data_IF_137717272191
#
_entry.id   IF_137717272191
#
_cell.length_a   1.000
_cell.length_b   1.000
_cell.length_c   1.000
_cell.angle_alpha   90.00
_cell.angle_beta   90.00
_cell.angle_gamma   90.00
#
_symmetry.space_group_name_H-M   'P 1'
#
loop_
_entity.id
_entity.type
_entity.pdbx_description
1 polymer ?
#
# COMPACT_ATOMS: atom_id res chain seq x y z
N UNK A 1 30.90 -2.08 14.45
CA UNK A 1 29.81 -2.59 14.17
C UNK A 1 29.42 -3.69 15.64
N UNK A 2 28.17 -2.64 16.02
CA UNK A 2 27.69 -3.16 17.56
C UNK A 2 27.24 -4.68 17.92
N UNK A 3 27.84 -5.33 18.75
CA UNK A 3 27.16 -6.48 18.91
C UNK A 3 25.64 -7.05 18.74
N UNK A 4 24.70 -5.84 19.13
CA UNK A 4 23.21 -6.06 18.83
C UNK A 4 23.23 -5.88 17.18
N UNK A 5 23.60 -4.91 16.19
CA UNK A 5 23.62 -5.55 14.69
C UNK A 5 24.36 -6.68 14.49
N UNK A 6 24.88 -7.26 15.46
CA UNK A 6 25.22 -8.69 14.75
C UNK A 6 24.13 -9.63 15.22
N UNK A 7 23.55 -9.51 16.28
CA UNK A 7 22.65 -10.42 16.72
C UNK A 7 21.61 -9.98 15.92
N UNK A 8 21.36 -8.82 15.78
CA UNK A 8 20.03 -8.58 14.70
C UNK A 8 19.99 -9.00 13.08
N UNK A 9 21.31 -9.37 12.82
CA UNK A 9 21.64 -9.93 10.88
C UNK A 9 21.18 -11.44 11.48
N UNK A 10 21.98 -12.03 12.61
CA UNK A 10 21.80 -13.54 12.98
C UNK A 10 20.26 -13.93 13.04
N UNK A 11 19.64 -12.89 13.86
CA UNK A 11 17.91 -13.59 14.25
C UNK A 11 17.10 -13.43 12.39
N UNK A 12 17.29 -12.17 12.00
CA UNK A 12 17.08 -11.69 10.74
C UNK A 12 17.05 -13.00 9.74
N UNK A 13 18.67 -13.31 9.91
CA UNK A 13 18.71 -14.69 9.05
C UNK A 13 18.09 -15.96 9.33
N UNK A 14 17.62 -16.23 10.53
CA UNK A 14 17.10 -17.39 10.90
C UNK A 14 15.42 -17.25 10.70
N UNK A 15 14.89 -16.58 10.88
CA UNK A 15 13.81 -16.26 10.86
C UNK A 15 13.75 -16.58 9.05
N UNK A 16 14.62 -16.05 7.96
CA UNK A 16 14.48 -16.05 6.67
C UNK A 16 14.88 -17.06 6.12
N UNK A 17 15.82 -17.97 6.78
CA UNK A 17 16.14 -19.40 6.88
C UNK A 17 14.85 -20.32 7.13
N UNK A 18 13.62 -19.52 7.86
CA UNK A 18 12.72 -20.60 8.08
C UNK A 18 11.43 -20.49 7.27
N UNK A 19 11.27 -18.71 6.29
CA UNK A 19 10.56 -18.72 5.88
C UNK A 19 10.32 -19.87 4.28
N UNK A 20 8.74 -20.05 4.59
CA UNK A 20 8.44 -21.47 3.40
C UNK A 20 8.06 -20.28 2.28
N UNK A 21 9.06 -20.43 1.34
CA UNK A 21 8.33 -19.53 -0.13
C UNK A 21 7.00 -19.73 -0.29
N UNK A 22 7.20 -21.02 -0.88
CA UNK A 22 5.35 -21.25 -1.02
C UNK A 22 3.88 -20.78 -0.29
N UNK A 23 4.52 -20.39 0.95
CA UNK A 23 3.72 -19.59 1.98
C UNK A 23 4.12 -18.41 2.04
N UNK A 24 4.58 -17.58 1.33
CA UNK A 24 4.66 -16.07 1.41
C UNK A 24 4.12 -15.26 1.08
N UNK A 25 3.50 -14.21 1.13
CA UNK A 25 1.93 -13.20 0.61
C UNK A 25 3.02 -12.94 -0.62
N UNK A 26 2.28 -12.59 -1.90
CA UNK A 26 2.46 -12.14 -2.88
C UNK A 26 1.92 -11.09 -3.51
N UNK A 27 0.71 -10.65 -2.25
CA UNK A 27 0.25 -9.21 -2.02
C UNK A 27 0.50 -8.62 -0.77
N UNK A 28 1.35 -7.39 -0.44
CA UNK A 28 1.26 -7.16 0.86
C UNK A 28 0.72 -5.18 1.04
N UNK A 29 -0.49 -5.35 1.30
CA UNK A 29 -1.15 -4.09 1.77
C UNK A 29 -0.39 -3.12 3.01
N UNK A 30 0.01 -2.33 3.20
CA UNK A 30 0.64 -1.39 4.11
C UNK A 30 -0.27 0.00 4.37
N UNK A 31 -0.76 0.09 5.58
CA UNK A 31 -1.37 1.34 6.38
C UNK A 31 0.11 1.88 7.25
N UNK A 32 0.37 2.94 7.02
CA UNK A 32 1.64 3.30 6.92
C UNK A 32 1.46 4.54 8.31
N UNK A 33 0.75 3.97 9.45
CA UNK A 33 0.08 5.17 10.26
C UNK A 33 1.56 5.17 11.71
N UNK A 34 1.72 6.15 12.67
CA UNK A 34 2.36 6.45 13.75
C UNK A 34 3.05 7.38 13.39
N UNK A 35 3.16 8.52 11.99
CA UNK A 35 4.23 9.08 11.45
C UNK A 35 4.11 10.60 12.98
N UNK A 36 3.38 10.89 12.95
CA UNK A 36 3.00 12.33 13.86
C UNK A 36 3.48 11.81 15.48
N UNK A 37 3.45 10.52 15.62
CA UNK A 37 3.40 10.05 16.67
C UNK A 37 4.87 9.79 17.08
N UNK A 38 4.99 9.15 16.36
CA UNK A 38 7.36 8.67 16.08
C UNK A 38 7.38 10.36 16.03
N UNK A 39 7.01 11.14 15.63
CA UNK A 39 7.51 12.62 15.97
C UNK A 39 7.76 13.27 17.28
N UNK A 40 6.29 13.28 17.39
CA UNK A 40 5.99 14.32 19.16
C UNK A 40 7.05 12.60 19.99
N UNK A 41 7.19 11.65 19.61
CA UNK A 41 8.24 11.03 20.88
C UNK A 41 9.53 11.50 20.72
N UNK A 42 9.83 11.64 19.16
CA UNK A 42 11.35 11.79 19.48
C UNK A 42 11.82 13.36 19.33
N UNK A 43 10.82 14.44 19.82
CA UNK A 43 10.91 15.54 19.92
C UNK A 43 10.90 16.55 18.69
N UNK A 44 10.42 15.69 17.44
CA UNK A 44 10.84 16.54 16.26
C UNK A 44 9.24 16.64 15.83
N UNK A 45 8.77 17.41 14.53
CA UNK A 45 8.16 17.62 13.38
C UNK A 45 7.46 16.92 13.14
N UNK A 46 6.13 17.34 12.84
CA UNK A 46 5.22 16.52 12.08
C UNK A 46 5.72 15.96 10.48
N UNK A 47 6.12 17.28 9.99
CA UNK A 47 6.86 17.18 8.83
C UNK A 47 8.43 16.22 8.80
N UNK A 48 8.82 16.21 9.75
CA UNK A 48 10.24 14.80 9.98
C UNK A 48 9.69 13.42 10.50
N UNK A 49 8.62 13.63 10.64
CA UNK A 49 8.07 12.31 11.06
C UNK A 49 7.40 11.49 9.90
N UNK A 50 6.47 12.48 8.50
CA UNK A 50 6.68 12.10 7.50
C UNK A 50 7.33 11.33 6.49
N UNK A 51 8.68 12.38 6.63
CA UNK A 51 10.03 12.15 6.02
C UNK A 51 10.96 10.72 6.61
N UNK A 52 10.53 10.90 7.89
CA UNK A 52 11.31 9.68 8.12
C UNK A 52 10.38 7.99 7.68
N UNK A 53 9.16 8.70 7.73
CA UNK A 53 8.29 7.66 7.29
C UNK A 53 8.19 7.54 5.69
N UNK A 54 8.31 8.07 5.21
CA UNK A 54 8.97 7.70 3.39
C UNK A 54 10.23 7.19 3.40
N UNK A 55 11.20 7.66 3.91
CA UNK A 55 12.59 7.16 4.14
C UNK A 55 12.48 5.60 4.62
N UNK A 56 11.63 5.08 5.04
CA UNK A 56 11.31 3.99 5.54
C UNK A 56 10.66 2.94 4.41
N UNK A 57 9.83 3.46 3.87
CA UNK A 57 9.35 2.92 2.51
C UNK A 57 10.19 2.01 1.56
N UNK A 58 11.22 2.83 0.75
CA UNK A 58 12.20 2.00 0.58
C UNK A 58 13.40 0.90 1.01
N UNK A 59 13.08 1.20 2.28
CA UNK A 59 14.23 0.07 2.95
C UNK A 59 12.81 -0.98 2.85
N UNK A 60 11.35 -1.09 3.11
CA UNK A 60 10.57 -2.13 3.49
C UNK A 60 10.88 -2.69 2.18
N UNK A 61 10.50 -1.88 1.12
CA UNK A 61 10.50 -2.74 -0.76
C UNK A 61 11.55 -3.44 -0.76
N UNK A 62 12.50 -2.68 -0.06
CA UNK A 62 13.76 -3.68 -0.11
C UNK A 62 14.06 -5.33 0.03
N UNK A 63 12.89 -5.23 1.62
CA UNK A 63 12.72 -6.19 2.49
C UNK A 63 11.98 -7.43 1.29
N UNK A 64 10.80 -6.44 0.50
CA UNK A 64 9.74 -7.67 -0.03
C UNK A 64 10.75 -7.92 -0.90
N UNK A 65 11.71 -7.46 -1.73
CA UNK A 65 12.51 -7.88 -2.84
C UNK A 65 13.33 -9.55 -2.87
N UNK A 66 13.41 -9.45 -1.24
CA UNK A 66 13.64 -10.96 -0.70
C UNK A 66 13.15 -11.86 0.35
N UNK A 67 11.39 -11.49 -0.45
CA UNK A 67 10.76 -12.05 0.52
C UNK A 67 9.62 -12.79 -0.93
N UNK A 68 9.99 -12.86 -1.93
CA UNK A 68 9.01 -13.47 -3.06
C UNK A 68 7.29 -12.17 -3.27
N UNK A 69 7.83 -10.85 -2.74
CA UNK A 69 6.65 -10.46 -3.11
C UNK A 69 6.57 -9.69 -4.38
N UNK A 70 5.71 -9.56 -4.94
CA UNK A 70 5.10 -9.40 -6.40
C UNK A 70 4.28 -7.50 -6.37
N UNK A 71 3.39 -7.75 -5.10
CA UNK A 71 2.65 -6.50 -5.34
C UNK A 71 2.55 -5.99 -3.80
N UNK A 72 3.15 -4.36 -3.76
CA UNK A 72 2.89 -3.84 -2.79
C UNK A 72 1.72 -2.91 -2.71
N UNK A 73 0.89 -2.40 -1.71
CA UNK A 73 0.03 -1.28 -1.77
C UNK A 73 0.44 -0.47 -1.13
N UNK A 74 1.03 0.45 -0.38
CA UNK A 74 1.10 1.52 0.21
C UNK A 74 0.49 2.89 0.45
N UNK A 75 -0.62 3.08 1.67
CA UNK A 75 -1.26 4.05 2.26
C UNK A 75 -0.45 4.67 2.58
N UNK A 76 -0.52 6.19 1.49
CA UNK A 76 0.84 7.59 1.62
C UNK A 76 -0.32 8.56 1.79
N UNK A 77 -1.53 9.07 1.24
CA UNK A 77 -2.90 9.84 1.37
C UNK A 77 -3.56 10.05 1.18
N UNK A 78 -5.07 10.09 2.33
CA UNK A 78 -6.50 8.98 2.11
C UNK A 78 -7.07 10.39 1.73
N UNK A 79 -8.18 10.00 1.38
CA UNK A 79 -9.22 10.95 0.96
C UNK A 79 -9.33 12.47 2.03
N UNK A 80 -9.68 11.55 3.05
CA UNK A 80 -10.04 12.52 4.69
C UNK A 80 -8.85 13.43 4.80
N UNK A 81 -7.47 12.88 4.23
CA UNK A 81 -6.15 13.66 4.22
C UNK A 81 -6.31 15.14 3.70
N UNK A 82 -7.11 15.14 2.41
CA UNK A 82 -6.62 16.37 1.95
C UNK A 82 -7.71 17.68 2.26
N UNK A 83 -8.47 17.18 3.62
CA UNK A 83 -9.12 18.10 4.33
C UNK A 83 -8.30 18.67 5.28
N UNK A 84 -6.98 18.61 5.03
CA UNK A 84 -5.78 18.86 6.67
C UNK A 84 -5.92 20.50 5.95
N UNK A 85 -5.55 21.51 7.16
CA UNK A 85 -5.28 23.00 6.51
C UNK A 85 -4.00 22.88 5.70
N UNK A 86 -3.46 23.71 4.87
CA UNK A 86 -2.67 23.59 3.61
C UNK A 86 -1.49 23.75 4.14
N UNK A 87 -1.11 24.21 5.57
CA UNK A 87 -0.18 24.29 5.78
C UNK A 87 0.62 22.56 6.34
N UNK A 88 -0.30 22.07 6.35
CA UNK A 88 0.31 20.95 6.92
C UNK A 88 0.40 19.57 5.66
N UNK A 89 -1.05 19.99 4.57
CA UNK A 89 -1.07 19.41 3.22
C UNK A 89 0.00 19.43 2.74
N UNK A 90 0.53 20.93 2.49
CA UNK A 90 1.71 20.90 1.08
C UNK A 90 2.46 20.34 1.50
N UNK A 91 3.53 20.35 2.81
CA UNK A 91 4.84 19.60 3.10
C UNK A 91 4.61 18.02 2.61
N UNK A 92 3.61 17.83 3.56
CA UNK A 92 2.77 16.33 3.04
C UNK A 92 2.89 16.14 1.55
N UNK A 93 2.19 16.51 0.48
CA UNK A 93 2.31 16.83 -0.56
C UNK A 93 3.91 16.40 -1.60
N UNK A 94 4.64 17.63 -0.63
CA UNK A 94 5.93 17.55 -1.39
C UNK A 94 6.88 16.51 -1.12
N UNK A 95 6.94 15.62 0.60
CA UNK A 95 7.33 14.17 0.75
C UNK A 95 6.60 13.25 0.06
N UNK A 96 5.64 13.02 -0.17
CA UNK A 96 4.62 12.37 -0.91
C UNK A 96 5.22 12.23 -2.75
N UNK A 97 5.46 13.51 -3.10
CA UNK A 97 6.27 13.41 -4.62
C UNK A 97 7.78 13.39 -4.99
N UNK A 98 8.55 13.53 -3.96
CA UNK A 98 9.47 13.39 -3.75
C UNK A 98 10.25 11.61 -3.55
N UNK A 99 8.75 10.83 -2.75
CA UNK A 99 8.87 9.84 -2.86
C UNK A 99 8.66 8.93 -3.62
N UNK A 100 7.79 9.61 -4.27
CA UNK A 100 7.21 8.83 -5.52
C UNK A 100 8.07 8.94 -6.88
N UNK A 101 8.96 10.20 -6.90
CA UNK A 101 10.12 10.49 -7.80
C UNK A 101 11.19 9.26 -7.42
N UNK A 102 11.32 9.55 -6.36
CA UNK A 102 12.67 8.76 -5.69
C UNK A 102 12.72 6.90 -6.01
N UNK A 103 11.04 6.29 -6.08
CA UNK A 103 10.58 5.08 -6.25
C UNK A 103 11.15 4.87 -8.04
N UNK A 104 10.42 5.93 -9.09
CA UNK A 104 10.62 5.58 -10.07
C UNK A 104 11.88 5.80 -10.17
N UNK A 105 12.64 6.33 -10.01
CA UNK A 105 14.14 6.87 -10.26
C UNK A 105 15.02 5.39 -9.84
N UNK A 106 14.69 5.36 -9.20
CA UNK A 106 15.48 4.12 -8.30
C UNK A 106 15.62 2.49 -9.55
N UNK A 107 14.59 2.23 -10.41
CA UNK A 107 14.57 1.57 -11.53
C UNK A 107 14.37 -0.27 -11.07
N UNK A 108 13.96 -0.18 -9.68
CA UNK A 108 13.56 -1.56 -9.27
C UNK A 108 12.39 -2.18 -9.00
N UNK A 109 11.72 -1.15 -9.20
CA UNK A 109 10.02 -0.80 -9.11
C UNK A 109 9.14 -0.29 -10.20
N UNK A 110 7.82 -0.81 -10.75
CA UNK A 110 6.81 -0.81 -11.14
C UNK A 110 5.93 0.05 -10.25
N UNK A 111 6.02 1.48 -10.63
CA UNK A 111 5.01 2.11 -9.91
C UNK A 111 3.53 2.59 -10.55
N UNK A 112 2.54 2.39 -9.74
CA UNK A 112 0.82 2.32 -10.07
C UNK A 112 0.48 3.66 -9.53
N UNK A 113 -0.30 4.33 -9.79
CA UNK A 113 -1.48 5.47 -8.91
C UNK A 113 -2.26 4.38 -8.77
N UNK A 114 -3.05 4.57 -7.28
CA UNK A 114 -4.24 4.15 -6.66
C UNK A 114 -4.98 4.87 -5.81
N UNK A 115 -5.94 5.78 -6.48
CA UNK A 115 -6.74 6.67 -5.54
C UNK A 115 -7.37 7.56 -7.01
N UNK A 116 -8.04 8.74 -6.95
CA UNK A 116 -8.75 9.34 -7.70
C UNK A 116 -7.25 10.56 -8.04
N UNK A 117 -6.95 10.64 -9.29
CA UNK A 117 -6.10 11.71 -10.04
C UNK A 117 -6.54 13.75 -9.58
N UNK A 118 -8.24 13.13 -9.89
CA UNK A 118 -8.67 14.66 -10.38
C UNK A 118 -8.82 15.37 -9.28
N UNK A 119 -8.93 15.14 -7.48
CA UNK A 119 -9.29 15.79 -6.47
C UNK A 119 -7.96 16.19 -5.97
N UNK A 120 -6.27 15.85 -6.59
CA UNK A 120 -5.13 16.05 -6.23
C UNK A 120 -4.48 17.36 -6.88
N UNK A 121 -3.51 18.02 -6.39
CA UNK A 121 -3.34 19.44 -6.82
C UNK A 121 -2.62 18.91 -8.53
N UNK A 122 -2.64 19.83 -9.43
CA UNK A 122 -1.86 19.43 -10.90
C UNK A 122 -0.30 18.88 -11.11
N UNK A 123 0.45 19.35 -9.71
CA UNK A 123 1.94 19.00 -9.79
C UNK A 123 1.71 17.37 -9.27
N UNK A 124 1.12 17.31 -8.30
CA UNK A 124 1.18 15.74 -7.75
C UNK A 124 0.41 14.71 -8.90
N UNK A 125 -0.66 15.35 -9.68
CA UNK A 125 -1.06 14.33 -10.34
C UNK A 125 0.11 14.54 -11.28
N UNK A 126 1.02 15.48 -12.24
CA UNK A 126 1.73 14.97 -12.78
C UNK A 126 2.66 14.34 -12.56
N UNK A 127 3.27 13.91 -11.10
CA UNK A 127 4.33 13.56 -10.66
C UNK A 127 4.10 11.69 -11.17
N UNK A 128 2.47 11.95 -10.22
CA UNK A 128 2.24 10.25 -10.01
C UNK A 128 1.88 9.94 -11.81
N UNK A 129 1.74 10.80 -12.68
CA UNK A 129 1.52 10.00 -14.35
C UNK A 129 2.87 9.87 -15.07
N UNK A 130 3.86 10.66 -14.60
CA UNK A 130 5.41 10.73 -15.22
C UNK A 130 5.76 9.36 -14.32
N UNK A 131 5.89 9.21 -13.05
CA UNK A 131 6.15 8.00 -12.46
C UNK A 131 5.75 6.71 -13.09
N UNK A 132 4.24 6.76 -12.84
CA UNK A 132 3.93 4.98 -13.62
C UNK A 132 4.20 5.27 -15.42
N UNK A 133 4.49 6.04 -16.02
CA UNK A 133 4.91 5.88 -17.60
C UNK A 133 6.26 5.65 -17.61
N UNK A 134 7.18 6.44 -16.66
CA UNK A 134 8.39 5.94 -16.49
C UNK A 134 8.96 4.51 -15.94
N UNK A 135 8.01 4.30 -14.99
CA UNK A 135 8.14 2.58 -14.73
C UNK A 135 7.46 1.11 -15.32
N UNK A 136 6.65 1.61 -16.35
CA UNK A 136 5.70 0.82 -17.03
C UNK A 136 5.80 -0.67 -17.39
N UNK A 137 7.30 -0.31 -17.85
CA UNK A 137 8.06 -1.30 -18.74
C UNK A 137 9.31 -2.19 -17.72
N UNK A 138 9.00 -1.66 -16.14
CA UNK A 138 10.47 -2.50 -15.23
C UNK A 138 9.43 -3.89 -14.78
N UNK A 139 10.15 -5.06 -15.04
CA UNK A 139 10.25 -6.25 -14.68
C UNK A 139 10.12 -6.39 -12.84
N UNK A 140 9.91 -5.58 -12.32
CA UNK A 140 9.53 -6.10 -10.75
C UNK A 140 8.67 -5.62 -10.03
N UNK A 141 8.66 -5.50 -8.61
CA UNK A 141 7.72 -5.81 -7.77
C UNK A 141 6.55 -4.31 -8.33
N UNK A 142 5.46 -4.78 -8.52
CA UNK A 142 4.32 -3.35 -8.53
C UNK A 142 3.65 -2.67 -7.15
N UNK A 143 4.42 -1.66 -7.09
CA UNK A 143 4.44 -0.58 -6.23
C UNK A 143 3.24 0.20 -6.25
N UNK A 144 2.04 0.06 -5.83
CA UNK A 144 0.67 0.55 -5.91
C UNK A 144 0.64 1.68 -4.90
N UNK A 145 0.83 3.14 -4.87
CA UNK A 145 1.14 4.19 -4.28
C UNK A 145 -0.27 5.29 -4.01
N UNK A 146 -0.76 4.33 -3.25
CA UNK A 146 -2.50 4.62 -2.51
C UNK A 146 -2.48 6.45 -2.19
N UNK A 147 -2.65 7.19 -3.18
CA UNK A 147 -2.58 9.21 -3.17
C UNK A 147 -4.13 9.73 -3.26
N UNK A 148 -4.83 10.34 -2.50
CA UNK A 148 -5.97 10.40 -2.71
C UNK A 148 -6.65 9.35 -3.09
N UNK A 149 -6.80 8.32 -2.12
CA UNK A 149 -7.25 6.63 -1.78
C UNK A 149 -8.28 6.94 -1.04
N UNK A 150 -9.45 6.30 -1.15
CA UNK A 150 -10.56 5.82 0.07
C UNK A 150 -11.07 5.01 -0.38
N UNK A 151 -11.56 3.76 0.16
CA UNK A 151 -11.97 2.11 -0.22
C UNK A 151 -13.51 2.62 -0.80
N UNK A 152 -14.60 3.16 -0.33
CA UNK A 152 -15.42 3.45 -0.24
C UNK A 152 -15.99 4.53 -1.10
N UNK A 153 -14.47 5.46 -1.61
CA UNK A 153 -14.82 6.77 -3.13
C UNK A 153 -14.44 5.50 -4.29
N UNK A 154 -13.18 4.32 -4.33
CA UNK A 154 -12.86 3.97 -4.87
C UNK A 154 -14.34 2.71 -5.50
N UNK A 155 -14.88 2.33 -4.56
CA UNK A 155 -16.42 1.57 -4.90
C UNK A 155 -17.44 2.29 -5.72
N UNK A 156 -17.38 3.81 -5.20
CA UNK A 156 -18.58 4.46 -6.00
C UNK A 156 -17.87 4.96 -7.03
N UNK A 157 -16.60 5.42 -7.33
CA UNK A 157 -16.10 5.21 -8.96
C UNK A 157 -16.06 4.07 -10.02
N UNK A 158 -16.14 2.99 -8.86
CA UNK A 158 -16.05 1.95 -9.88
C UNK A 158 -17.59 1.89 -10.55
N UNK A 159 -18.86 2.06 -9.59
CA UNK A 159 -19.66 1.40 -9.95
C UNK A 159 -20.28 2.54 -11.19
N UNK A 160 -19.79 3.64 -10.58
CA UNK A 160 -20.13 5.06 -11.57
C UNK A 160 -19.58 4.70 -13.27
N UNK A 161 -18.57 4.10 -12.85
CA UNK A 161 -17.56 3.73 -14.32
C UNK A 161 -17.58 2.91 -15.16
N UNK A 162 -18.80 1.93 -14.42
CA UNK A 162 -19.68 0.47 -15.19
C UNK A 162 -20.47 0.98 -15.55
N UNK A 163 -21.24 1.81 -14.75
CA UNK A 163 -22.71 2.71 -15.72
C UNK A 163 -22.60 3.32 -16.99
N UNK A 164 -21.32 4.50 -16.89
CA UNK A 164 -21.09 4.83 -18.11
C UNK A 164 -20.80 3.82 -19.33
N UNK A 165 -19.87 2.73 -18.88
CA UNK A 165 -19.62 1.67 -20.00
C UNK A 165 -20.80 1.25 -20.77
N UNK A 166 -21.45 0.43 -20.09
CA UNK A 166 -23.05 -0.01 -20.70
C UNK A 166 -23.74 0.98 -20.95
N UNK A 167 -23.94 2.71 -20.52
CA UNK A 167 -24.82 3.03 -21.37
C UNK A 167 -24.21 3.54 -22.77
N UNK A 168 -23.25 3.58 -22.67
CA UNK A 168 -22.25 3.64 -23.90
C UNK A 168 -22.31 2.27 -25.03
N UNK A 169 -22.10 1.22 -24.05
CA UNK A 169 -22.38 0.21 -25.09
C UNK A 169 -24.47 0.41 -25.54
N UNK A 170 -25.08 0.66 -25.00
CA UNK A 170 -26.53 0.22 -25.24
C UNK A 170 -27.47 -0.73 -24.49
N UNK A 171 -27.04 -1.02 -23.32
CA UNK A 171 -27.62 -1.75 -22.62
C UNK A 171 -28.60 -0.79 -22.02
N UNK A 172 -29.25 -1.89 -21.65
CA UNK A 172 -30.99 -1.42 -20.67
C UNK A 172 -30.31 -1.73 -19.41
N UNK A 173 -30.83 -1.10 -18.21
CA UNK A 173 -31.34 -1.39 -16.77
C UNK A 173 -31.26 -2.58 -16.30
N UNK A 174 -32.41 -2.78 -17.29
CA UNK A 174 -33.16 -4.66 -16.72
C UNK A 174 -31.85 -5.62 -17.38
N UNK A 175 -31.81 -5.42 -18.56
CA UNK A 175 -30.01 -6.56 -18.95
C UNK A 175 -29.05 -6.22 -17.58
N UNK A 176 -28.69 -5.22 -17.96
CA UNK A 176 -27.41 -4.84 -16.59
C UNK A 176 -27.60 -5.24 -14.97
N UNK A 177 -28.30 -5.32 -14.77
CA UNK A 177 -29.03 -5.92 -13.51
C UNK A 177 -29.31 -7.58 -13.50
N UNK A 178 -29.46 -8.33 -14.59
CA UNK A 178 -29.53 -9.86 -14.59
C UNK A 178 -27.97 -10.20 -14.68
N UNK A 179 -27.07 -9.78 -15.39
CA UNK A 179 -25.59 -10.29 -15.64
C UNK A 179 -24.42 -9.35 -14.57
N UNK A 180 -24.99 -8.28 -13.42
CA UNK A 180 -24.03 -8.01 -12.99
C UNK A 180 -23.70 -8.71 -11.34
N UNK A 181 -22.27 -8.59 -11.14
CA UNK A 181 -21.76 -9.32 -10.27
C UNK A 181 -20.75 -8.85 -9.71
N UNK A 182 -19.83 -9.02 -8.88
CA UNK A 182 -18.72 -8.68 -7.89
C UNK A 182 -17.79 -8.77 -9.42
N UNK A 183 -17.16 -9.63 -10.41
CA UNK A 183 -16.23 -9.41 -11.12
C UNK A 183 -16.28 -8.08 -11.92
N UNK A 184 -17.55 -8.05 -12.63
CA UNK A 184 -17.73 -6.79 -13.29
C UNK A 184 -17.64 -5.30 -12.55
N UNK A 185 -17.92 -5.18 -10.82
CA UNK A 185 -17.32 -4.06 -10.22
C UNK A 185 -16.10 -3.79 -9.90
N UNK A 186 -15.21 -5.25 -10.01
CA UNK A 186 -13.51 -5.46 -9.57
C UNK A 186 -12.92 -5.11 -11.07
N UNK A 187 -13.07 -4.94 -12.45
CA UNK A 187 -13.00 -4.94 -13.49
C UNK A 187 -13.03 -3.09 -13.31
N UNK A 188 -13.84 -2.24 -12.40
CA UNK A 188 -14.25 -1.05 -12.57
C UNK A 188 -12.65 -0.14 -11.14
N UNK A 189 -12.53 -1.11 -10.54
CA UNK A 189 -11.97 -0.57 -9.52
C UNK A 189 -10.51 -0.57 -9.66
N UNK A 190 -9.56 0.57 -8.80
CA UNK A 190 -8.64 1.39 -9.69
C UNK A 190 -7.14 0.30 -9.59
N UNK A 191 -7.50 -0.77 -8.75
CA UNK A 191 -6.81 -1.68 -9.14
C UNK A 191 -7.29 -3.16 -9.63
N UNK A 192 -7.94 -2.76 -10.90
CA UNK A 192 -8.03 -3.77 -12.15
C UNK A 192 -7.29 -4.45 -12.25
N UNK A 193 -7.21 -6.30 -12.67
CA UNK A 193 -6.69 -6.99 -13.47
C UNK A 193 -4.95 -6.84 -12.54
N UNK A 194 -4.76 -6.94 -10.92
CA UNK A 194 -4.35 -7.23 -9.91
C UNK A 194 -4.61 -8.43 -8.99
N UNK A 195 -4.17 -8.89 -8.16
CA UNK A 195 -4.64 -10.03 -7.36
C UNK A 195 -5.01 -9.01 -6.02
N UNK A 196 -5.62 -9.70 -5.43
CA UNK A 196 -5.97 -9.26 -3.66
C UNK A 196 -4.79 -8.93 -2.80
N UNK A 197 -4.78 -8.28 -1.58
CA UNK A 197 -3.63 -8.69 -1.03
C UNK A 197 -3.87 -10.11 0.12
N UNK A 198 -3.36 -10.75 0.17
CA UNK A 198 -2.97 -11.72 0.90
C UNK A 198 -2.53 -11.34 2.27
N UNK A 199 -1.92 -10.14 2.93
CA UNK A 199 -1.69 -9.44 3.87
C UNK A 199 -1.79 -8.23 4.02
N UNK A 200 -2.75 -7.66 5.18
CA UNK A 200 -2.98 -5.93 5.62
C UNK A 200 -2.00 -5.85 6.39
N UNK A 201 -1.03 -5.12 6.80
CA UNK A 201 -0.19 -4.43 7.53
C UNK A 201 -0.76 -3.05 8.02
N UNK A 202 -0.82 -3.28 9.29
CA UNK A 202 -0.77 -1.65 10.25
C UNK A 202 -0.02 -1.85 10.95
N UNK A 203 0.62 -0.59 11.54
CA UNK A 203 1.57 -0.09 12.69
C UNK A 203 0.68 0.71 13.51
N UNK A 204 1.72 1.39 14.34
CA UNK A 204 1.02 2.06 15.90
C UNK A 204 -0.21 1.14 16.46
N UNK A 205 -0.55 0.13 16.59
CA UNK A 205 -1.49 -0.13 17.19
C UNK A 205 -3.04 -0.28 16.96
N UNK A 206 -2.83 0.92 15.75
CA UNK A 206 -4.30 0.57 15.81
C UNK A 206 -5.10 -0.57 15.00
N UNK A 207 -6.39 -1.14 15.58
CA UNK A 207 -6.58 -2.07 14.91
C UNK A 207 -7.70 -1.89 14.05
N UNK A 208 -7.85 -1.22 13.09
CA UNK A 208 -9.16 -1.10 11.75
C UNK A 208 -8.15 -0.98 10.82
N UNK A 209 -9.11 -0.84 9.37
CA UNK A 209 -8.51 -0.54 8.40
C UNK A 209 -9.17 1.18 8.05
N UNK A 210 -9.83 1.94 8.61
CA UNK A 210 -9.58 3.15 8.34
C UNK A 210 -10.59 3.36 6.67
N UNK A 211 -10.67 2.38 6.35
CA UNK A 211 -11.19 2.51 4.68
C UNK A 211 -9.90 2.05 4.12
N UNK A 212 -8.72 1.70 3.75
CA UNK A 212 -8.07 1.02 3.00
C UNK A 212 -8.66 -0.46 2.74
N UNK A 213 -8.54 -0.43 0.94
CA UNK A 213 -8.87 -1.50 0.73
C UNK A 213 -9.86 -2.77 0.49
N UNK A 214 -10.78 -1.82 0.74
CA UNK A 214 -11.88 -2.08 1.71
C UNK A 214 -12.90 -3.59 0.57
N UNK A 215 -12.69 -3.53 -0.34
CA UNK A 215 -13.39 -4.45 -1.65
C UNK A 215 -12.49 -5.62 -2.06
N UNK A 216 -10.82 -5.17 -2.16
CA UNK A 216 -9.63 -6.18 -2.01
C UNK A 216 -9.18 -6.88 -0.92
N UNK A 217 -9.30 -6.66 0.42
CA UNK A 217 -9.17 -7.12 0.95
C UNK A 217 -10.13 -7.82 2.58
N UNK A 218 -11.12 -8.04 1.43
CA UNK A 218 -12.48 -9.08 2.17
C UNK A 218 -11.72 -10.43 2.45
N UNK A 219 -10.71 -10.78 2.17
CA UNK A 219 -9.91 -12.03 2.22
C UNK A 219 -9.03 -12.65 2.80
N UNK A 220 -8.33 -11.02 2.98
CA UNK A 220 -6.95 -10.83 3.63
C UNK A 220 -6.40 -11.17 4.81
N UNK A 221 -5.53 -11.82 4.81
CA UNK A 221 -4.84 -11.44 6.77
C UNK A 221 -4.63 -10.44 7.18
N UNK A 222 -4.99 -9.98 8.49
CA UNK A 222 -4.41 -8.90 9.00
C UNK A 222 -3.33 -9.10 10.22
N UNK A 223 -2.75 -8.01 9.81
CA UNK A 223 -1.11 -7.84 11.00
C UNK A 223 -0.92 -6.72 11.63
N UNK A 224 -1.66 -6.50 12.85
CA UNK A 224 -1.41 -5.35 13.59
C UNK A 224 -0.47 -5.72 14.35
N UNK A 225 0.80 -4.47 14.29
CA UNK A 225 2.07 -3.97 15.41
C UNK A 225 2.10 -2.76 15.59
N UNK A 226 2.25 -2.72 16.82
CA UNK A 226 2.66 -1.63 18.06
C UNK A 226 3.77 -0.73 17.24
N UNK A 227 4.69 -1.43 16.80
CA UNK A 227 5.56 0.10 16.66
C UNK A 227 4.86 0.55 15.33
N UNK A 228 5.45 2.06 15.61
CA UNK A 228 5.25 3.35 14.72
C UNK A 228 6.22 2.61 13.36
N UNK A 229 5.27 3.26 12.12
CA UNK A 229 5.68 3.23 10.71
C UNK A 229 7.08 3.46 10.64
N UNK A 230 7.80 4.63 11.27
CA UNK A 230 9.62 5.27 10.89
C UNK A 230 10.05 4.69 11.72
N UNK A 231 9.81 3.86 12.56
CA UNK A 231 10.32 3.28 13.83
C UNK A 231 10.41 1.29 13.11
N UNK A 232 9.72 1.02 12.23
CA UNK A 232 9.26 -0.65 12.30
C UNK A 232 10.70 -0.97 11.10
N UNK A 233 11.03 -2.01 11.61
CA UNK A 233 11.74 -2.96 11.29
C UNK A 233 11.89 -4.36 10.54
N UNK A 234 13.03 -4.63 9.69
CA UNK A 234 13.02 -5.98 9.24
C UNK A 234 12.58 -7.47 10.18
N UNK A 235 12.78 -6.98 11.22
CA UNK A 235 12.23 -7.96 12.01
C UNK A 235 10.77 -8.50 12.18
N UNK A 236 10.49 -7.02 11.92
CA UNK A 236 8.85 -6.52 12.37
C UNK A 236 8.23 -7.34 11.34
N UNK A 237 8.48 -6.82 9.97
CA UNK A 237 8.38 -7.44 8.78
C UNK A 237 8.24 -8.73 8.47
N UNK A 238 9.16 -9.64 8.61
CA UNK A 238 9.38 -11.31 8.83
C UNK A 238 8.72 -11.60 10.26
N UNK A 239 8.30 -10.89 11.01
CA UNK A 239 7.05 -11.59 12.24
C UNK A 239 5.69 -11.91 11.57
N UNK A 240 5.23 -10.80 10.40
CA UNK A 240 4.22 -10.54 9.77
C UNK A 240 4.24 -11.42 8.99
N UNK A 241 5.37 -12.22 8.45
CA UNK A 241 5.03 -13.03 7.06
C UNK A 241 5.03 -14.71 7.69
N UNK A 242 6.02 -14.54 8.71
CA UNK A 242 5.48 -15.83 9.47
C UNK A 242 4.23 -16.38 10.47
N UNK A 243 3.28 -14.96 10.53
CA UNK A 243 2.34 -14.84 11.07
C UNK A 243 1.20 -15.21 9.85
N UNK A 244 1.59 -14.57 9.24
CA UNK A 244 0.52 -15.29 7.58
C UNK A 244 1.28 -16.76 7.31
N UNK A 245 1.98 -16.70 6.72
CA UNK A 245 2.48 -18.36 6.84
C UNK A 245 2.24 -19.60 7.95
N UNK A 246 2.03 -19.30 9.29
CA UNK A 246 1.72 -20.19 9.66
C UNK A 246 -0.02 -20.08 10.20
N UNK A 247 -0.36 -19.13 9.56
CA UNK A 247 -2.33 -19.06 9.48
C UNK A 247 -2.43 -19.99 7.93
N UNK A 248 -1.63 -19.76 7.07
CA UNK A 248 -2.56 -20.33 5.58
C UNK A 248 -2.24 -21.82 5.91
N UNK A 249 -0.91 -21.98 6.93
CA UNK A 249 -1.41 -23.71 6.74
C UNK A 249 -2.41 -24.19 7.49
N UNK A 250 -3.30 -23.52 8.01
CA UNK A 250 -4.17 -24.14 9.06
C UNK A 250 -5.37 -24.49 8.02
N UNK A 251 -5.46 -23.76 6.79
CA UNK A 251 -6.89 -23.39 5.54
C UNK A 251 -6.33 -24.58 4.48
N UNK A 252 -4.75 -24.78 4.57
CA UNK A 252 -4.90 -25.94 3.73
C UNK A 252 -4.61 -27.14 4.32
N UNK A 253 -5.36 -27.89 5.04
CA UNK A 253 -5.52 -29.13 5.66
C UNK A 253 -6.84 -29.49 5.77
#
# INVERSE_FOLDING_TARGET
MKLRDLVYRLYARRVEGRLDHDASPKHIGVILDGNRRWAKASGGTTEQGHQAGADKISEMLGWCTETDVEVVTLWMLSTDNLDRPEVELRPLLNIIENTVRGLAEDGRWRVHHVGNLDILPARTQTVLKEAEQATHDIDGILVNVAVGYGGRQEIADAVRSLLLEHAEKGTSFEELAEVLDIDHIAEHLYTRGQPDPDLVIRTSGEQRLSGFMLWQSAHSEYYFCEVFWPAFRKVDFLRALRDYAARHRRYGT
#
